data_IF_264984716434
#
_entry.id   IF_264984716434
#
_cell.length_a   1.000
_cell.length_b   1.000
_cell.length_c   1.000
_cell.angle_alpha   90.00
_cell.angle_beta   90.00
_cell.angle_gamma   90.00
#
_symmetry.space_group_name_H-M   'P 1'
#
loop_
_entity.id
_entity.type
_entity.pdbx_description
1 polymer ?
#
# COMPACT_ATOMS: atom_id res chain seq x y z
N UNK A 1 16.53 19.40 -30.09
CA UNK A 1 16.03 17.92 -29.90
C UNK A 1 14.92 17.43 -29.60
N UNK A 2 13.96 17.20 -30.33
CA UNK A 2 12.46 17.14 -29.72
C UNK A 2 13.01 15.47 -29.05
N UNK A 3 12.12 16.15 -27.33
CA UNK A 3 11.88 14.64 -26.43
C UNK A 3 10.62 13.86 -27.12
N UNK A 4 11.33 12.81 -27.31
CA UNK A 4 10.08 11.18 -27.00
C UNK A 4 8.99 11.55 -26.82
N UNK A 5 7.67 11.82 -27.64
CA UNK A 5 6.69 11.52 -26.95
C UNK A 5 6.18 10.66 -25.43
N UNK A 6 6.04 11.43 -24.54
CA UNK A 6 5.81 11.46 -23.37
C UNK A 6 4.88 10.15 -23.24
N UNK A 7 4.98 8.87 -22.70
CA UNK A 7 3.46 8.00 -22.67
C UNK A 7 2.49 8.61 -22.13
N UNK A 8 2.75 9.75 -20.95
CA UNK A 8 1.80 10.25 -20.50
C UNK A 8 1.21 11.98 -21.03
N UNK A 9 0.01 11.79 -21.28
CA UNK A 9 -0.78 12.57 -21.78
C UNK A 9 -0.90 13.45 -20.19
N UNK A 10 -1.25 14.98 -19.85
CA UNK A 10 -2.01 15.03 -19.45
C UNK A 10 -3.45 14.87 -18.97
N UNK A 11 -3.47 14.54 -17.47
CA UNK A 11 -4.65 14.10 -17.34
C UNK A 11 -5.81 15.87 -17.38
N UNK A 12 -7.33 15.68 -17.92
CA UNK A 12 -7.76 16.19 -18.14
C UNK A 12 -8.85 16.90 -16.85
N UNK A 13 -8.70 16.45 -15.63
CA UNK A 13 -8.95 16.35 -14.80
C UNK A 13 -8.55 15.97 -13.35
N UNK A 14 -7.77 16.75 -12.84
CA UNK A 14 -6.45 16.12 -11.79
C UNK A 14 -7.35 15.96 -10.58
N UNK A 15 -8.68 15.94 -10.26
CA UNK A 15 -9.28 15.87 -9.04
C UNK A 15 -10.11 14.29 -9.24
N UNK A 16 -10.55 14.20 -10.72
CA UNK A 16 -11.30 12.90 -10.96
C UNK A 16 -10.49 11.81 -12.06
N UNK A 17 -9.87 12.35 -12.61
CA UNK A 17 -9.70 11.64 -13.70
C UNK A 17 -7.97 10.63 -13.10
N UNK A 18 -7.85 9.50 -13.61
CA UNK A 18 -6.66 8.66 -13.32
C UNK A 18 -6.61 7.67 -15.47
N UNK A 19 -5.22 7.60 -15.32
CA UNK A 19 -5.09 6.54 -16.24
C UNK A 19 -5.09 5.07 -15.89
N UNK A 20 -5.63 4.22 -16.65
CA UNK A 20 -5.90 2.97 -16.31
C UNK A 20 -5.24 2.20 -17.44
N UNK A 21 -4.47 0.69 -17.36
CA UNK A 21 -3.81 -0.08 -17.93
C UNK A 21 -4.71 -1.50 -18.31
N UNK A 22 -4.52 -1.60 -19.68
CA UNK A 22 -5.25 -3.40 -20.39
C UNK A 22 -4.07 -3.44 -20.31
N UNK A 23 -3.50 -4.88 -20.15
CA UNK A 23 -2.67 -5.57 -20.52
C UNK A 23 -2.63 -6.66 -21.58
N UNK A 24 -2.26 -6.57 -22.84
CA UNK A 24 -2.66 -6.87 -23.71
C UNK A 24 -2.38 -8.30 -23.71
N UNK A 25 -2.77 -9.49 -24.50
CA UNK A 25 -2.20 -10.97 -24.84
C UNK A 25 -0.81 -11.45 -25.07
N UNK A 26 -0.53 -12.34 -25.10
CA UNK A 26 0.99 -12.65 -25.44
C UNK A 26 0.79 -12.56 -27.05
N UNK A 27 2.20 -11.34 -27.03
CA UNK A 27 2.50 -11.35 -28.81
C UNK A 27 3.54 -12.64 -28.89
N UNK A 28 3.71 -12.25 -30.27
CA UNK A 28 4.30 -12.99 -31.21
C UNK A 28 5.90 -12.59 -30.99
N UNK A 29 6.32 -11.37 -30.78
CA UNK A 29 7.47 -10.92 -30.46
C UNK A 29 8.11 -11.02 -28.85
N UNK A 30 7.62 -11.89 -28.10
CA UNK A 30 7.77 -11.82 -26.85
C UNK A 30 7.68 -10.58 -25.97
N UNK A 31 7.43 -9.34 -26.29
CA UNK A 31 6.65 -8.33 -25.37
C UNK A 31 5.52 -8.27 -25.05
N UNK A 32 5.57 -7.24 -23.68
CA UNK A 32 4.00 -7.21 -23.06
C UNK A 32 4.08 -5.85 -23.74
N UNK A 33 2.85 -5.59 -24.28
CA UNK A 33 1.53 -4.65 -25.12
C UNK A 33 1.10 -3.97 -23.97
N UNK A 34 0.60 -2.86 -23.47
CA UNK A 34 -0.32 -2.13 -22.55
C UNK A 34 -0.85 -1.51 -23.37
N UNK A 35 -2.57 -1.33 -23.44
CA UNK A 35 -3.06 0.04 -23.64
C UNK A 35 -3.58 0.64 -22.52
N UNK A 36 -3.25 2.01 -22.57
CA UNK A 36 -3.36 2.92 -21.27
C UNK A 36 -4.61 4.20 -21.88
N UNK A 37 -5.19 4.41 -20.66
CA UNK A 37 -6.54 5.68 -21.50
C UNK A 37 -6.82 5.67 -20.20
N UNK A 38 -7.06 7.57 -20.20
CA UNK A 38 -7.88 7.76 -19.17
C UNK A 38 -8.96 7.39 -18.66
N UNK A 39 -9.55 7.42 -17.55
CA UNK A 39 -10.77 7.26 -16.89
C UNK A 39 -11.35 7.92 -15.79
N UNK A 40 -12.19 8.28 -15.08
CA UNK A 40 -12.84 8.97 -14.18
C UNK A 40 -12.78 7.72 -12.94
N UNK A 41 -12.81 8.23 -11.93
CA UNK A 41 -12.99 7.56 -10.70
C UNK A 41 -14.93 8.39 -9.90
N UNK A 42 -15.30 7.68 -9.78
CA UNK A 42 -15.52 6.19 -9.37
C UNK A 42 -15.87 5.92 -10.52
N UNK A 43 -15.02 4.21 -10.35
CA UNK A 43 -15.58 3.52 -11.95
C UNK A 43 -15.07 2.08 -11.75
N UNK A 44 -15.14 1.47 -13.09
CA UNK A 44 -14.81 -0.54 -13.00
C UNK A 44 -13.59 -0.64 -13.15
N UNK A 45 -12.71 -0.79 -12.28
CA UNK A 45 -11.05 -1.12 -12.48
C UNK A 45 -10.84 -2.04 -10.81
N UNK A 46 -9.35 -2.51 -11.21
CA UNK A 46 -9.32 -2.74 -10.02
C UNK A 46 -7.85 -2.48 -9.47
N UNK A 47 -7.01 -2.40 -8.61
CA UNK A 47 -5.68 -2.06 -8.44
C UNK A 47 -4.76 -2.85 -8.23
N UNK A 48 -3.54 -2.98 -8.56
CA UNK A 48 -2.21 -3.58 -7.83
C UNK A 48 -1.60 -2.86 -6.81
N UNK A 49 -1.30 -3.58 -6.32
CA UNK A 49 -0.51 -3.49 -4.99
C UNK A 49 0.54 -5.12 -4.96
N UNK A 50 1.69 -4.15 -4.50
CA UNK A 50 2.81 -5.21 -5.22
C UNK A 50 4.30 -3.84 -4.48
N UNK A 51 5.22 -4.63 -4.17
CA UNK A 51 6.71 -4.20 -3.73
C UNK A 51 7.04 -3.65 -5.04
N UNK A 52 7.86 -3.12 -4.96
CA UNK A 52 8.27 -2.16 -6.14
C UNK A 52 10.04 -3.17 -6.79
N UNK A 53 10.40 -3.36 -5.89
CA UNK A 53 11.43 -3.80 -5.86
C UNK A 53 12.82 -3.43 -5.69
N UNK A 54 14.20 -3.88 -6.21
CA UNK A 54 15.16 -3.74 -6.05
C UNK A 54 15.09 -2.38 -7.35
N UNK A 55 15.83 -1.53 -7.38
CA UNK A 55 16.10 0.16 -8.42
C UNK A 55 17.18 -0.03 -9.35
N UNK A 56 18.02 -1.23 -9.18
CA UNK A 56 19.19 -1.14 -9.89
C UNK A 56 18.66 -1.29 -11.40
N UNK A 57 19.03 -0.93 -12.54
CA UNK A 57 18.84 -0.83 -13.83
C UNK A 57 18.57 -2.23 -14.66
N UNK A 58 20.30 -3.44 -13.88
CA UNK A 58 19.65 -4.82 -14.44
C UNK A 58 18.44 -5.38 -13.86
N UNK A 59 17.85 -4.85 -13.19
CA UNK A 59 16.20 -5.33 -12.64
C UNK A 59 15.39 -4.40 -13.59
N UNK A 60 15.32 -4.05 -14.58
CA UNK A 60 14.61 -3.30 -15.31
C UNK A 60 14.24 -3.88 -16.49
N UNK A 61 12.67 -3.99 -17.25
CA UNK A 61 12.44 -4.89 -18.14
C UNK A 61 11.64 -3.80 -19.07
N UNK A 62 11.55 -4.26 -20.28
CA UNK A 62 11.07 -3.28 -21.56
C UNK A 62 9.74 -3.62 -21.24
N UNK A 63 8.39 -2.83 -21.69
CA UNK A 63 7.69 -2.98 -21.99
C UNK A 63 6.57 -1.85 -23.13
N UNK A 64 5.83 -2.18 -24.11
CA UNK A 64 5.46 -1.19 -25.08
C UNK A 64 3.89 -0.44 -23.97
N UNK A 65 3.94 0.60 -24.05
CA UNK A 65 2.43 1.61 -23.40
C UNK A 65 2.15 2.23 -24.76
N UNK A 66 1.19 1.91 -25.25
CA UNK A 66 0.06 2.69 -26.50
C UNK A 66 1.70 2.75 -27.89
N UNK A 67 2.46 2.07 -27.74
CA UNK A 67 3.48 1.88 -29.13
C UNK A 67 4.40 2.45 -28.45
N UNK A 68 4.78 3.17 -27.32
CA UNK A 68 6.45 3.65 -26.89
C UNK A 68 6.57 2.65 -25.76
N UNK A 69 8.36 2.51 -25.72
CA UNK A 69 8.95 2.05 -25.03
C UNK A 69 8.69 2.50 -23.52
N UNK A 70 8.41 1.66 -22.33
CA UNK A 70 9.19 1.87 -20.86
C UNK A 70 9.59 1.21 -20.31
N UNK A 71 10.76 1.38 -19.45
CA UNK A 71 10.96 0.45 -18.53
C UNK A 71 10.37 0.27 -16.88
N UNK A 72 10.12 -1.11 -16.59
CA UNK A 72 9.78 -1.17 -15.18
C UNK A 72 10.30 -2.01 -15.07
N UNK A 73 10.34 -2.16 -13.03
CA UNK A 73 10.88 -3.23 -12.57
C UNK A 73 10.65 -4.30 -12.50
N UNK A 74 11.42 -5.10 -12.09
CA UNK A 74 11.39 -6.99 -12.63
C UNK A 74 10.23 -7.35 -11.90
N UNK A 75 9.73 -6.78 -10.66
CA UNK A 75 8.50 -7.54 -9.55
C UNK A 75 7.50 -7.36 -10.45
N UNK A 76 7.11 -5.89 -11.04
CA UNK A 76 6.08 -5.36 -11.92
C UNK A 76 6.05 -6.67 -13.07
N UNK A 77 7.57 -6.39 -14.26
CA UNK A 77 7.30 -7.01 -14.86
C UNK A 77 6.16 -8.35 -15.12
N UNK A 78 6.92 -9.30 -14.32
CA UNK A 78 6.27 -10.61 -13.66
C UNK A 78 4.71 -10.31 -13.70
N UNK A 79 4.41 -9.58 -12.84
CA UNK A 79 3.21 -9.87 -12.29
C UNK A 79 2.76 -8.97 -13.80
N UNK A 80 2.89 -8.40 -14.32
CA UNK A 80 2.55 -8.13 -15.83
C UNK A 80 1.98 -9.35 -17.00
N UNK A 81 3.49 -10.23 -16.58
CA UNK A 81 3.44 -11.82 -17.68
C UNK A 81 2.12 -12.75 -16.78
N UNK A 82 1.53 -12.55 -15.57
CA UNK A 82 0.80 -13.03 -15.04
C UNK A 82 -0.68 -12.51 -15.79
N UNK A 83 -0.65 -11.42 -15.60
CA UNK A 83 -1.80 -10.32 -15.64
C UNK A 83 -2.28 -10.38 -17.27
N UNK A 84 -1.32 -11.12 -18.46
CA UNK A 84 -1.40 -11.39 -19.82
C UNK A 84 -2.58 -12.40 -19.95
N UNK A 85 -2.71 -13.14 -19.16
CA UNK A 85 -3.51 -14.31 -18.73
C UNK A 85 -4.96 -14.39 -18.08
N UNK A 86 -4.77 -13.75 -16.82
CA UNK A 86 -5.42 -13.62 -15.79
C UNK A 86 -6.61 -12.54 -15.81
N UNK A 87 -5.69 -11.63 -16.00
CA UNK A 87 -6.29 -9.85 -15.77
C UNK A 87 -6.43 -8.92 -16.95
N UNK A 88 -7.16 -10.00 -17.91
CA UNK A 88 -7.43 -9.35 -19.47
C UNK A 88 -8.68 -8.84 -19.48
N UNK A 89 -9.90 -9.40 -18.75
CA UNK A 89 -11.14 -8.54 -18.53
C UNK A 89 -11.25 -7.36 -17.78
N UNK A 90 -10.68 -6.84 -17.22
CA UNK A 90 -10.54 -5.67 -16.13
C UNK A 90 -9.50 -4.36 -16.45
N UNK A 91 -9.63 -3.46 -16.11
CA UNK A 91 -8.65 -2.27 -16.44
C UNK A 91 -8.25 -2.12 -14.99
N UNK A 92 -6.76 -2.51 -14.87
CA UNK A 92 -5.79 -2.38 -13.83
C UNK A 92 -5.49 -0.97 -13.37
N UNK A 93 -5.28 -0.22 -12.22
CA UNK A 93 -4.70 0.64 -12.12
C UNK A 93 -3.16 0.18 -11.44
N UNK A 94 -2.05 1.02 -12.16
CA UNK A 94 -0.80 0.31 -11.05
C UNK A 94 -0.04 1.72 -11.08
N UNK A 95 0.26 2.05 -10.01
CA UNK A 95 1.06 3.61 -9.42
C UNK A 95 2.09 3.34 -10.40
N UNK A 96 3.41 3.00 -10.91
CA UNK A 96 4.72 3.09 -11.07
C UNK A 96 3.98 2.99 -12.90
N UNK A 97 2.98 2.97 -13.13
CA UNK A 97 2.67 2.91 -14.79
C UNK A 97 1.59 4.10 -15.16
N UNK A 98 0.46 4.11 -14.05
CA UNK A 98 -0.86 4.94 -13.66
C UNK A 98 -0.54 6.88 -14.01
N UNK A 99 0.39 6.78 -12.67
CA UNK A 99 1.05 8.39 -12.19
C UNK A 99 2.62 8.07 -13.09
N UNK A 100 2.55 9.63 -13.59
CA UNK A 100 3.90 10.28 -14.51
C UNK A 100 4.66 10.75 -12.90
N UNK A 101 5.29 9.51 -12.51
CA UNK A 101 6.44 9.26 -11.93
C UNK A 101 7.48 10.19 -11.43
N UNK A 102 7.82 10.82 -13.15
CA UNK A 102 8.68 12.17 -13.15
C UNK A 102 7.91 13.30 -13.66
N UNK A 103 6.80 13.87 -12.94
CA UNK A 103 6.11 14.58 -12.63
C UNK A 103 5.51 15.20 -11.00
N UNK A 104 6.77 15.55 -10.09
CA UNK A 104 6.37 15.96 -8.65
C UNK A 104 4.84 16.86 -8.71
N UNK A 105 4.05 17.19 -9.89
CA UNK A 105 2.89 18.00 -9.59
C UNK A 105 2.07 16.93 -9.98
N UNK A 106 1.94 16.43 -10.56
CA UNK A 106 0.84 15.29 -11.04
C UNK A 106 1.04 14.02 -9.93
N UNK A 107 1.94 13.84 -9.72
CA UNK A 107 2.68 12.76 -8.46
C UNK A 107 2.07 13.09 -7.22
N UNK A 108 2.45 14.55 -6.41
CA UNK A 108 1.60 14.94 -5.42
C UNK A 108 0.21 14.56 -5.11
N UNK A 109 -0.93 14.81 -6.91
CA UNK A 109 -2.00 14.92 -6.63
C UNK A 109 -2.53 13.57 -6.90
N UNK A 110 -2.01 13.24 -7.47
CA UNK A 110 -2.29 11.54 -7.36
C UNK A 110 -2.55 10.45 -5.91
N UNK A 111 -1.15 11.24 -5.60
CA UNK A 111 -1.29 10.40 -4.28
C UNK A 111 -1.79 10.65 -3.20
N UNK A 112 -2.36 12.00 -3.44
CA UNK A 112 -3.30 12.33 -2.69
C UNK A 112 -4.70 11.61 -2.64
N UNK A 113 -4.84 11.41 -3.74
CA UNK A 113 -6.08 10.59 -3.95
C UNK A 113 -5.65 9.12 -3.99
N UNK A 114 -5.02 8.42 -3.64
CA UNK A 114 -4.68 7.04 -3.59
C UNK A 114 -5.38 6.25 -2.82
N UNK A 115 -6.14 7.29 -1.59
CA UNK A 115 -6.92 6.42 -1.00
C UNK A 115 -8.38 6.42 -1.54
N UNK A 116 -8.79 7.63 -2.59
CA UNK A 116 -10.10 7.11 -3.42
C UNK A 116 -9.55 6.28 -4.12
N UNK A 117 -8.70 6.43 -5.06
CA UNK A 117 -8.56 4.69 -6.24
C UNK A 117 -8.64 3.67 -5.63
N UNK A 118 -8.01 3.16 -4.59
CA UNK A 118 -8.26 2.35 -3.97
C UNK A 118 -9.34 1.78 -3.24
N UNK A 119 -10.04 2.85 -2.57
CA UNK A 119 -11.16 3.07 -1.96
C UNK A 119 -12.58 2.30 -3.00
N UNK A 120 -12.17 2.96 -4.70
CA UNK A 120 -13.27 2.85 -5.60
C UNK A 120 -13.00 1.63 -6.06
N UNK A 121 -11.63 1.02 -6.06
CA UNK A 121 -11.39 -0.02 -6.96
C UNK A 121 -12.50 -1.54 -6.50
N UNK A 122 -12.85 -2.50 -7.77
CA UNK A 122 -13.83 -3.32 -7.70
C UNK A 122 -13.32 -4.43 -6.35
N UNK A 123 -11.76 -4.13 -6.58
CA UNK A 123 -11.21 -4.90 -5.93
C UNK A 123 -9.08 -4.67 -5.88
N UNK A 124 -8.28 -5.06 -4.80
CA UNK A 124 -7.09 -4.86 -4.72
C UNK A 124 -6.35 -6.22 -5.03
N UNK A 125 -5.58 -6.27 -5.98
CA UNK A 125 -4.96 -7.08 -5.91
C UNK A 125 -3.87 -7.46 -5.55
N UNK A 126 -3.60 -7.84 -4.57
CA UNK A 126 -1.90 -8.10 -3.39
C UNK A 126 -1.28 -8.78 -4.42
N UNK A 127 0.10 -8.25 -4.81
CA UNK A 127 0.76 -9.82 -5.86
C UNK A 127 2.21 -9.57 -4.57
N UNK A 128 2.47 -11.11 -4.64
CA UNK A 128 3.21 -11.25 -3.41
C UNK A 128 4.84 -11.74 -4.10
N UNK A 129 4.72 -12.36 -5.73
CA UNK A 129 5.55 -12.46 -6.20
C UNK A 129 5.46 -13.68 -6.67
N UNK A 130 6.85 -15.09 -7.05
CA UNK A 130 7.12 -16.09 -6.96
C UNK A 130 7.43 -17.04 -6.15
N UNK A 131 6.68 -16.65 -5.22
CA UNK A 131 6.90 -18.26 -3.77
C UNK A 131 6.49 -19.21 -4.13
N UNK A 132 7.49 -20.32 -4.19
CA UNK A 132 6.59 -21.72 -4.20
C UNK A 132 6.34 -22.24 -2.83
N UNK A 133 7.05 -21.82 -1.84
CA UNK A 133 6.76 -22.41 -0.49
C UNK A 133 5.61 -21.96 0.12
N UNK A 134 4.84 -20.77 -0.59
CA UNK A 134 3.54 -20.33 -0.60
C UNK A 134 2.41 -21.26 -0.79
N UNK A 135 2.84 -21.96 -1.98
CA UNK A 135 1.75 -22.67 -2.34
C UNK A 135 0.99 -23.67 -1.91
N UNK A 136 1.72 -24.22 -1.10
CA UNK A 136 0.75 -25.60 -0.26
C UNK A 136 -0.29 -25.13 0.87
N UNK A 137 0.21 -23.45 1.21
CA UNK A 137 -1.29 -22.66 2.24
C UNK A 137 -2.15 -22.25 1.14
N UNK A 138 -1.91 -22.12 -0.49
CA UNK A 138 -2.83 -21.40 -1.02
C UNK A 138 -3.61 -22.76 -1.35
N UNK A 139 -3.28 -23.62 -1.89
CA UNK A 139 -4.18 -24.91 -1.81
C UNK A 139 -4.60 -25.16 -0.63
N UNK A 140 -4.52 -25.47 0.56
CA UNK A 140 -5.27 -25.41 1.35
C UNK A 140 -5.73 -24.28 2.19
N UNK A 141 -6.05 -23.18 1.79
CA UNK A 141 -7.04 -22.13 1.81
C UNK A 141 -7.90 -22.20 0.98
N UNK A 142 -7.82 -22.58 -0.11
CA UNK A 142 -8.74 -22.54 -1.28
C UNK A 142 -9.55 -23.74 -1.19
N UNK A 143 -9.07 -24.72 -0.71
CA UNK A 143 -9.17 -26.44 -0.15
C UNK A 143 -10.44 -26.19 0.93
N UNK A 144 -10.40 -25.21 2.04
CA UNK A 144 -11.14 -25.40 3.10
C UNK A 144 -11.81 -24.57 2.31
N UNK A 145 -11.92 -23.62 1.49
CA UNK A 145 -13.29 -22.55 0.91
C UNK A 145 -13.80 -23.22 0.59
N UNK A 146 -13.74 -24.25 -0.67
CA UNK A 146 -14.34 -25.44 -1.39
C UNK A 146 -15.18 -26.21 -0.78
N UNK A 147 -14.37 -26.89 0.62
CA UNK A 147 -15.17 -28.36 1.28
C UNK A 147 -15.93 -27.37 2.09
N UNK A 148 -15.63 -26.43 3.05
CA UNK A 148 -16.64 -25.66 3.63
C UNK A 148 -17.76 -24.83 3.58
N UNK A 149 -17.39 -23.91 2.52
CA UNK A 149 -18.33 -23.49 1.36
C UNK A 149 -19.01 -22.39 2.64
N UNK A 150 -17.82 -20.96 3.07
CA UNK A 150 -18.07 -19.75 3.37
C UNK A 150 -18.95 -19.04 2.56
N UNK A 151 -20.17 -19.40 1.78
CA UNK A 151 -20.81 -18.69 0.87
C UNK A 151 -22.09 -17.61 1.93
N UNK A 152 -22.01 -18.19 3.11
CA UNK A 152 -22.91 -17.33 4.01
C UNK A 152 -21.74 -17.31 5.14
N UNK A 153 -20.77 -16.26 5.33
CA UNK A 153 -20.48 -15.10 6.37
C UNK A 153 -20.08 -15.45 7.55
N UNK A 154 -20.40 -16.69 8.32
CA UNK A 154 -20.88 -16.91 9.46
C UNK A 154 -19.82 -18.07 10.09
N UNK A 155 -19.25 -18.46 9.52
CA UNK A 155 -18.56 -20.18 10.61
C UNK A 155 -16.85 -19.39 9.98
N UNK A 156 -16.55 -19.30 11.23
CA UNK A 156 -15.09 -19.20 11.69
C UNK A 156 -14.36 -20.77 11.57
N UNK A 157 -14.15 -20.88 10.63
CA UNK A 157 -13.04 -22.20 10.58
C UNK A 157 -11.99 -21.90 11.53
N UNK A 158 -12.13 -22.07 12.77
CA UNK A 158 -10.97 -22.11 13.76
C UNK A 158 -10.03 -23.60 13.70
N UNK A 159 -9.22 -23.32 12.27
CA UNK A 159 -7.97 -24.11 12.71
C UNK A 159 -6.83 -23.97 13.74
N UNK A 160 -7.10 -24.37 14.64
CA UNK A 160 -6.06 -24.49 15.48
C UNK A 160 -5.15 -25.42 15.27
N UNK A 161 -4.09 -24.11 14.79
CA UNK A 161 -2.23 -25.31 14.42
C UNK A 161 -2.31 -24.89 15.93
N UNK A 162 -2.56 -25.51 17.24
CA UNK A 162 -2.34 -25.51 18.55
C UNK A 162 -0.17 -25.48 18.23
N UNK A 163 0.08 -25.35 19.14
CA UNK A 163 1.02 -25.34 19.63
C UNK A 163 2.14 -26.31 20.40
N UNK A 164 0.98 -27.69 19.95
CA UNK A 164 1.35 -28.89 20.48
C UNK A 164 1.93 -30.14 19.56
N UNK A 165 2.61 -31.21 19.83
CA UNK A 165 3.52 -31.75 19.32
C UNK A 165 3.50 -33.02 18.58
N UNK A 166 2.47 -32.86 17.72
CA UNK A 166 1.78 -34.12 16.45
C UNK A 166 1.74 -33.16 15.85
N UNK A 167 2.49 -33.04 14.59
CA UNK A 167 2.06 -31.74 13.80
C UNK A 167 2.35 -33.61 12.74
N UNK A 168 1.36 -33.76 12.02
CA UNK A 168 1.68 -34.02 10.57
C UNK A 168 2.77 -33.44 9.62
N UNK A 169 3.26 -34.38 8.48
CA UNK A 169 4.06 -33.82 7.79
C UNK A 169 3.42 -32.33 6.92
N UNK A 170 2.38 -32.84 6.70
CA UNK A 170 1.33 -31.44 5.84
C UNK A 170 0.91 -30.44 6.96
N UNK A 171 0.76 -30.58 8.40
CA UNK A 171 0.83 -29.30 9.14
C UNK A 171 1.69 -28.40 8.79
N UNK A 172 3.05 -28.92 9.13
CA UNK A 172 4.47 -28.87 9.37
C UNK A 172 4.97 -27.51 7.79
N UNK A 173 4.11 -28.04 6.79
CA UNK A 173 4.34 -27.59 5.17
C UNK A 173 3.46 -26.38 5.15
N UNK A 174 2.39 -26.09 5.78
CA UNK A 174 1.57 -25.41 5.74
C UNK A 174 1.89 -24.15 7.43
N UNK A 175 2.32 -24.39 8.19
CA UNK A 175 3.07 -23.71 9.16
C UNK A 175 4.29 -23.01 8.49
N UNK A 176 5.02 -23.74 8.04
CA UNK A 176 6.19 -22.88 7.34
C UNK A 176 5.78 -21.92 6.56
N UNK A 177 5.13 -22.08 5.61
CA UNK A 177 4.08 -21.52 4.31
C UNK A 177 3.83 -20.32 4.94
N UNK A 178 2.40 -20.31 5.83
CA UNK A 178 2.42 -19.32 6.73
C UNK A 178 3.30 -18.41 7.62
N UNK A 179 4.16 -18.71 8.34
CA UNK A 179 5.09 -17.95 8.78
C UNK A 179 6.07 -17.18 7.75
N UNK A 180 6.13 -17.59 6.81
CA UNK A 180 6.77 -17.03 5.77
C UNK A 180 5.67 -16.00 4.89
N UNK A 181 4.43 -16.61 4.55
CA UNK A 181 3.65 -15.62 4.36
C UNK A 181 3.22 -14.27 5.07
N UNK A 182 3.73 -14.47 6.63
CA UNK A 182 3.40 -13.37 7.84
C UNK A 182 5.22 -12.72 8.20
N UNK A 183 6.03 -13.10 7.39
CA UNK A 183 7.15 -12.25 7.16
C UNK A 183 7.42 -11.55 6.13
N UNK A 184 6.07 -12.00 4.80
CA UNK A 184 6.88 -11.21 3.81
C UNK A 184 6.80 -9.90 3.50
N UNK A 185 8.19 -9.15 3.25
CA UNK A 185 8.27 -7.54 3.52
C UNK A 185 7.11 -6.91 2.95
N UNK A 186 6.03 -7.45 1.80
CA UNK A 186 5.14 -6.78 1.43
C UNK A 186 4.34 -5.96 2.65
N UNK A 187 4.03 -6.61 3.75
CA UNK A 187 3.57 -6.39 5.18
C UNK A 187 3.65 -5.26 5.80
N UNK A 188 5.28 -5.16 5.55
CA UNK A 188 6.10 -3.87 6.48
C UNK A 188 5.80 -2.46 5.98
N UNK A 189 5.27 -2.63 4.60
CA UNK A 189 5.38 -1.04 3.95
C UNK A 189 4.49 -0.21 4.17
N UNK A 190 4.21 1.14 4.38
CA UNK A 190 3.74 2.14 4.47
C UNK A 190 1.91 2.02 3.78
N UNK A 191 2.40 2.31 2.30
CA UNK A 191 1.20 2.38 1.22
C UNK A 191 0.30 1.22 1.69
N UNK A 192 0.51 0.31 2.13
CA UNK A 192 0.05 -1.42 2.41
C UNK A 192 -1.83 -0.73 3.37
N UNK A 193 -1.33 0.10 4.41
CA UNK A 193 -2.26 0.03 5.12
C UNK A 193 -3.75 1.10 4.86
N UNK A 194 -3.28 2.09 3.49
CA UNK A 194 -4.50 2.61 2.66
C UNK A 194 -4.99 1.57 1.66
N UNK A 195 -3.96 0.56 0.67
CA UNK A 195 -4.35 -0.31 0.00
C UNK A 195 -5.40 -1.79 0.61
N UNK A 196 -5.35 -1.77 1.66
CA UNK A 196 -5.47 -3.49 2.60
C UNK A 196 -6.70 -2.54 3.26
N UNK A 197 -6.52 -1.71 3.98
CA UNK A 197 -8.01 -0.96 5.06
C UNK A 197 -9.35 -0.88 4.49
N UNK A 198 -9.06 -0.10 2.91
CA UNK A 198 -9.96 0.77 1.92
C UNK A 198 -10.52 -0.07 1.11
N UNK A 199 -9.83 -1.43 1.04
CA UNK A 199 -10.26 -2.00 -0.46
C UNK A 199 -11.48 -2.59 0.18
N UNK A 200 -12.36 -2.76 -1.36
CA UNK A 200 -13.84 -3.05 -1.43
C UNK A 200 -13.62 -4.96 -1.10
N UNK A 201 -12.92 -4.95 -1.78
CA UNK A 201 -12.47 -6.95 -2.13
C UNK A 201 -10.62 -7.15 -2.37
N UNK A 202 -10.34 -7.77 -1.26
CA UNK A 202 -8.75 -8.54 -1.83
C UNK A 202 -8.50 -9.49 -2.16
N UNK A 203 -7.64 -9.70 -3.40
CA UNK A 203 -7.25 -10.65 -3.90
C UNK A 203 -5.74 -10.97 -3.40
N UNK A 204 -5.55 -12.19 -2.93
CA UNK A 204 -3.75 -11.91 -2.91
C UNK A 204 -3.43 -13.43 -3.65
N UNK A 205 -2.46 -13.17 -4.74
CA UNK A 205 -1.95 -13.54 -5.73
C UNK A 205 -0.28 -13.38 -5.54
N UNK A 206 -0.15 -14.98 -5.89
CA UNK A 206 1.39 -15.63 -5.82
C UNK A 206 1.65 -16.48 -6.92
N UNK A 207 2.19 -15.79 -7.77
CA UNK A 207 2.58 -16.84 -9.23
C UNK A 207 0.70 -16.72 -10.04
N UNK A 208 0.82 -18.56 -10.17
CA UNK A 208 -0.44 -18.71 -10.46
C UNK A 208 -1.67 -18.80 -9.51
N UNK A 209 -1.04 -18.87 -8.48
CA UNK A 209 -2.49 -19.24 -7.26
C UNK A 209 -2.62 -18.04 -7.16
N UNK A 210 -4.20 -17.88 -6.18
CA UNK A 210 -5.07 -17.17 -5.76
C UNK A 210 -5.78 -17.31 -4.62
N UNK A 211 -6.01 -16.85 -3.76
CA UNK A 211 -6.31 -16.95 -2.72
C UNK A 211 -7.36 -15.10 -2.33
N UNK A 212 -8.25 -15.81 -1.53
CA UNK A 212 -9.65 -13.80 -0.99
C UNK A 212 -8.11 -14.00 -0.17
N UNK A 213 -8.71 -12.77 0.31
CA UNK A 213 -7.44 -12.21 2.09
C UNK A 213 -9.23 -12.59 2.80
N UNK A 214 -10.67 -12.48 2.75
CA UNK A 214 -11.39 -13.12 3.54
C UNK A 214 -11.25 -14.14 3.83
N UNK A 215 -10.69 -15.09 2.77
CA UNK A 215 -10.77 -16.82 3.40
C UNK A 215 -9.29 -17.11 4.07
N UNK A 216 -8.06 -16.28 3.43
CA UNK A 216 -7.01 -16.39 4.61
C UNK A 216 -7.84 -16.20 6.21
N UNK A 217 -8.20 -14.62 6.00
CA UNK A 217 -8.54 -14.46 7.23
C UNK A 217 -9.46 -15.09 8.15
N UNK A 218 -9.90 -16.21 7.65
CA UNK A 218 -11.03 -17.28 9.09
C UNK A 218 -9.93 -18.24 9.14
N UNK A 219 -8.70 -18.20 8.73
CA UNK A 219 -7.93 -19.33 8.72
C UNK A 219 -6.63 -18.74 10.02
N UNK A 220 -6.50 -17.31 10.07
CA UNK A 220 -5.81 -16.39 10.76
C UNK A 220 -6.34 -16.67 11.77
N UNK A 221 -5.89 -17.00 12.77
CA UNK A 221 -5.81 -17.10 13.98
C UNK A 221 -5.20 -15.78 14.83
N UNK A 222 -5.48 -14.96 15.97
CA UNK A 222 -5.05 -13.74 16.70
C UNK A 222 -4.02 -14.53 17.36
N UNK A 223 -2.49 -14.24 17.25
CA UNK A 223 -1.38 -14.90 17.95
C UNK A 223 -0.58 -13.57 19.01
N UNK A 224 -0.92 -13.84 19.90
CA UNK A 224 -0.12 -12.55 20.44
C UNK A 224 1.38 -13.34 20.98
N UNK A 225 2.22 -12.33 21.26
CA UNK A 225 3.30 -12.53 21.90
C UNK A 225 3.50 -12.67 23.66
N UNK A 226 4.62 -13.00 24.11
CA UNK A 226 4.55 -13.58 25.45
C UNK A 226 4.06 -11.85 26.61
N UNK A 227 3.79 -10.72 25.59
CA UNK A 227 3.36 -9.66 25.82
C UNK A 227 2.41 -9.30 26.04
N UNK A 228 1.85 -10.01 24.98
CA UNK A 228 0.35 -9.80 24.69
C UNK A 228 0.27 -8.84 23.32
N UNK A 229 1.18 -8.72 22.18
CA UNK A 229 1.14 -8.05 21.35
C UNK A 229 0.96 -8.55 20.27
N UNK A 230 0.30 -8.27 19.09
CA UNK A 230 0.57 -9.14 17.51
C UNK A 230 1.60 -8.39 17.16
N UNK A 231 2.73 -9.40 16.57
CA UNK A 231 3.80 -8.91 15.83
C UNK A 231 3.61 -9.33 14.37
N UNK A 232 2.88 -9.93 13.67
CA UNK A 232 2.76 -9.92 12.30
C UNK A 232 1.74 -8.75 11.58
N UNK A 233 2.57 -8.33 10.73
CA UNK A 233 1.24 -6.76 10.05
C UNK A 233 0.31 -7.08 9.20
N UNK A 234 0.77 -8.39 8.81
CA UNK A 234 -0.47 -9.41 8.41
C UNK A 234 -1.68 -9.20 9.11
N UNK A 235 -1.31 -10.01 10.52
CA UNK A 235 -2.35 -10.28 11.40
C UNK A 235 -2.85 -8.66 11.73
N UNK A 236 -2.32 -7.84 12.17
CA UNK A 236 -2.76 -6.78 12.68
C UNK A 236 -3.58 -5.90 11.35
N UNK A 237 -3.65 -6.64 10.11
CA UNK A 237 -4.46 -5.98 9.13
C UNK A 237 -5.17 -6.59 8.83
N UNK A 238 -5.28 -8.03 9.21
CA UNK A 238 -6.62 -9.24 9.37
C UNK A 238 -7.34 -8.76 10.50
N UNK A 239 -6.94 -8.87 11.81
CA UNK A 239 -8.36 -8.61 12.92
C UNK A 239 -8.88 -7.14 12.75
N UNK A 240 -7.50 -5.88 12.16
CA UNK A 240 -8.63 -4.68 11.81
C UNK A 240 -9.59 -4.75 10.89
N UNK A 241 -9.11 -6.09 10.13
CA UNK A 241 -10.76 -5.97 8.83
C UNK A 241 -11.58 -6.74 9.89
N UNK A 242 -11.49 -7.87 10.42
CA UNK A 242 -12.58 -8.65 11.22
C UNK A 242 -13.28 -7.42 12.02
N UNK A 243 -12.33 -6.63 12.77
CA UNK A 243 -13.31 -5.75 13.68
C UNK A 243 -14.41 -4.72 13.04
N UNK A 244 -14.07 -4.51 11.37
CA UNK A 244 -14.51 -3.55 11.27
C UNK A 244 -15.46 -4.06 9.51
N UNK A 245 -15.60 -5.86 9.54
CA UNK A 245 -16.42 -5.90 8.53
C UNK A 245 -17.96 -5.90 8.95
N UNK A 246 -19.03 -6.16 7.97
CA UNK A 246 -20.19 -5.55 8.13
C UNK A 246 -20.73 -4.25 8.47
N UNK A 247 -19.96 -3.47 8.24
CA UNK A 247 -20.62 -1.87 8.55
C UNK A 247 -20.26 -0.58 7.72
N UNK A 248 -19.89 -1.48 6.71
CA UNK A 248 -19.13 -0.40 5.53
C UNK A 248 -18.02 0.87 6.52
N UNK A 249 -17.42 0.72 7.47
CA UNK A 249 -16.60 1.24 8.80
C UNK A 249 -15.45 1.63 7.88
N UNK A 250 -14.10 1.09 7.11
CA UNK A 250 -13.07 1.34 6.76
C UNK A 250 -13.52 2.42 5.66
N UNK A 251 -14.77 2.32 5.26
CA UNK A 251 -14.69 3.89 3.75
C UNK A 251 -14.81 4.84 4.61
N UNK A 252 -14.99 5.19 5.77
CA UNK A 252 -15.28 6.64 6.63
C UNK A 252 -14.40 5.89 7.66
N UNK A 253 -13.59 5.65 7.45
CA UNK A 253 -12.31 5.67 8.56
C UNK A 253 -11.72 6.71 8.68
N UNK A 254 -11.38 7.30 9.95
CA UNK A 254 -11.22 8.83 10.64
C UNK A 254 -10.62 8.46 11.28
N UNK A 255 -9.07 7.77 11.92
CA UNK A 255 -8.16 7.67 12.84
C UNK A 255 -7.80 8.77 13.91
N UNK A 256 -7.27 8.74 14.63
CA UNK A 256 -6.49 9.96 15.16
C UNK A 256 -5.09 9.13 14.16
N UNK A 257 -3.96 10.45 13.64
CA UNK A 257 -2.78 9.88 13.37
C UNK A 257 -1.77 9.66 14.01
N UNK A 258 -2.11 9.75 15.51
CA UNK A 258 -0.91 9.37 16.41
C UNK A 258 -1.36 8.34 16.57
N UNK A 259 -2.49 7.28 16.69
CA UNK A 259 -2.75 5.99 17.09
C UNK A 259 -2.16 5.17 15.47
N UNK A 260 -2.32 5.52 14.61
CA UNK A 260 -1.71 4.99 13.34
C UNK A 260 -0.09 5.18 12.99
N UNK A 261 0.64 6.16 13.34
CA UNK A 261 1.80 6.40 13.77
C UNK A 261 2.76 5.42 15.04
N UNK A 262 1.71 5.33 16.27
CA UNK A 262 2.23 4.34 17.42
C UNK A 262 2.32 2.71 16.39
N UNK A 263 1.46 2.47 15.29
CA UNK A 263 1.20 1.52 14.76
C UNK A 263 2.00 1.01 13.53
N UNK A 264 1.93 1.98 12.73
CA UNK A 264 2.95 1.79 11.32
C UNK A 264 3.72 3.07 11.51
N UNK A 265 4.35 3.75 12.49
CA UNK A 265 5.20 4.43 12.20
C UNK A 265 7.21 3.46 11.97
N UNK A 266 7.12 2.42 12.38
CA UNK A 266 7.94 1.75 11.94
C UNK A 266 8.27 1.36 10.47
N UNK A 267 7.00 1.22 9.53
CA UNK A 267 7.15 0.92 8.12
C UNK A 267 8.15 1.18 7.05
N UNK A 268 8.33 0.41 6.11
CA UNK A 268 8.87 0.94 5.24
C UNK A 268 8.44 1.32 4.49
N UNK A 269 8.98 2.81 3.65
CA UNK A 269 9.08 3.64 2.57
C UNK A 269 10.64 4.04 2.17
N UNK A 270 10.11 3.93 0.78
CA UNK A 270 11.50 4.25 0.02
C UNK A 270 11.74 6.17 -0.23
N UNK A 271 10.53 7.00 0.84
CA UNK A 271 10.60 8.41 0.87
C UNK A 271 10.06 8.26 2.13
N UNK A 272 10.70 9.32 3.07
CA UNK A 272 10.16 9.54 4.70
C UNK A 272 8.81 10.25 4.56
N UNK A 273 8.79 11.03 3.59
CA UNK A 273 7.34 11.33 3.99
C UNK A 273 6.56 11.07 3.84
N UNK A 274 6.62 9.94 2.97
CA UNK A 274 5.11 8.52 2.86
C UNK A 274 5.05 8.30 4.45
N UNK A 275 5.57 8.05 5.25
CA UNK A 275 5.23 7.62 6.58
C UNK A 275 3.60 8.43 6.74
N UNK A 276 3.85 9.81 6.28
CA UNK A 276 2.80 11.06 6.79
C UNK A 276 1.21 10.53 5.44
N UNK A 277 2.51 11.15 4.25
CA UNK A 277 1.47 10.63 2.65
C UNK A 277 0.39 9.53 3.13
N UNK A 278 0.98 8.63 2.96
CA UNK A 278 0.16 6.99 3.14
C UNK A 278 -0.40 6.56 4.36
N UNK A 279 -0.72 7.79 4.88
CA UNK A 279 -1.57 7.74 6.10
C UNK A 279 -2.95 8.69 5.75
N UNK A 280 -3.09 9.38 5.25
CA UNK A 280 -3.62 10.99 4.61
C UNK A 280 -5.25 10.23 4.61
N UNK A 281 -5.54 9.36 3.78
CA UNK A 281 -6.97 8.90 3.63
C UNK A 281 -7.43 8.40 4.43
N UNK A 282 -6.47 7.62 5.80
CA UNK A 282 -7.31 6.97 7.01
C UNK A 282 -7.40 8.07 8.13
N UNK A 283 -7.09 9.20 8.07
CA UNK A 283 -6.89 9.92 9.32
C UNK A 283 -7.90 11.43 9.31
N UNK A 284 -8.50 11.48 10.54
CA UNK A 284 -9.38 12.77 10.58
C UNK A 284 -8.45 13.92 10.20
N UNK A 285 -9.06 14.84 8.92
CA UNK A 285 -8.38 15.97 8.17
C UNK A 285 -7.46 15.93 7.66
N UNK A 286 -6.90 14.42 7.38
CA UNK A 286 -6.03 14.11 6.42
C UNK A 286 -6.53 14.65 4.36
N UNK A 287 -7.66 14.51 4.57
CA UNK A 287 -7.97 15.49 3.30
C UNK A 287 -7.71 16.44 3.23
N UNK A 288 -7.44 17.44 4.44
CA UNK A 288 -7.12 19.13 4.02
C UNK A 288 -5.70 19.14 4.41
N UNK A 289 -5.09 18.15 4.39
CA UNK A 289 -3.51 18.37 4.31
C UNK A 289 -3.21 17.94 2.87
N UNK A 290 -2.57 18.81 2.64
CA UNK A 290 -1.83 18.70 1.39
C UNK A 290 -0.50 18.17 1.25
N UNK A 291 -0.53 17.17 0.24
CA UNK A 291 0.80 16.15 -0.77
C UNK A 291 2.01 16.63 -1.45
N UNK A 292 3.02 17.15 -0.58
CA UNK A 292 4.29 18.35 -1.51
C UNK A 292 4.82 17.43 -2.03
N UNK A 293 5.85 16.90 -2.80
CA UNK A 293 7.11 16.29 -2.92
C UNK A 293 8.08 17.08 -3.57
N UNK A 294 7.85 18.25 -3.12
CA UNK A 294 8.87 19.56 -3.14
C UNK A 294 9.27 19.98 -1.67
N UNK A 295 8.47 20.15 -0.99
CA UNK A 295 9.47 20.20 0.57
C UNK A 295 10.14 19.38 0.84
N UNK A 296 11.00 19.75 2.15
CA UNK A 296 11.76 18.64 2.71
C UNK A 296 11.36 17.86 3.78
N UNK A 297 11.58 17.31 4.06
CA UNK A 297 11.07 16.69 5.71
C UNK A 297 11.04 17.44 6.65
N UNK A 298 12.13 18.15 7.17
CA UNK A 298 11.80 19.03 8.34
C UNK A 298 10.78 20.23 8.27
N UNK A 299 10.40 20.87 6.73
CA UNK A 299 9.34 21.26 6.61
C UNK A 299 8.03 20.62 7.46
N UNK A 300 7.76 19.38 6.31
CA UNK A 300 6.80 18.38 6.29
C UNK A 300 6.64 18.12 8.06
N UNK A 301 7.54 18.03 8.90
CA UNK A 301 7.57 17.86 10.77
C UNK A 301 6.87 18.92 10.99
N UNK A 302 6.77 20.49 10.79
CA UNK A 302 6.24 21.54 11.25
C UNK A 302 4.63 21.65 10.85
N UNK A 303 4.69 21.27 9.44
CA UNK A 303 3.43 21.07 8.70
C UNK A 303 2.31 20.20 9.26
N UNK A 304 2.74 18.75 9.66
CA UNK A 304 1.96 17.84 10.06
C UNK A 304 1.42 17.91 11.58
N UNK A 305 2.61 18.31 12.50
CA UNK A 305 2.27 18.75 13.37
C UNK A 305 1.63 19.63 14.03
N UNK A 306 1.59 20.86 13.52
CA UNK A 306 0.61 22.09 13.20
C UNK A 306 -0.93 21.50 12.79
N UNK A 307 -1.01 21.14 12.03
CA UNK A 307 -2.28 20.40 11.54
C UNK A 307 -3.06 19.53 12.12
N UNK A 308 -2.15 18.41 12.60
CA UNK A 308 -2.49 17.49 13.66
C UNK A 308 -2.23 17.70 15.09
N UNK A 309 -2.10 18.75 15.49
CA UNK A 309 -2.46 19.16 16.82
C UNK A 309 -1.31 18.50 17.53
N UNK A 310 -0.02 18.02 17.26
CA UNK A 310 0.61 17.39 17.87
C UNK A 310 0.96 17.66 19.31
N UNK A 311 1.55 19.55 18.78
CA UNK A 311 2.16 20.87 20.09
C UNK A 311 1.49 19.89 21.47
N UNK A 312 -0.17 19.31 21.46
CA UNK A 312 -0.59 19.42 22.26
C UNK A 312 -0.20 18.26 23.80
N UNK A 313 0.92 17.62 23.12
CA UNK A 313 1.20 16.23 23.51
C UNK A 313 2.60 15.99 23.16
N UNK A 314 3.50 15.61 24.30
CA UNK A 314 4.82 15.72 23.88
C UNK A 314 5.09 13.77 23.26
N UNK A 315 4.34 13.13 23.61
CA UNK A 315 4.34 11.57 22.72
C UNK A 315 4.29 11.86 21.01
N UNK A 316 2.97 12.82 21.42
CA UNK A 316 3.01 13.29 19.37
C UNK A 316 4.10 13.66 19.11
N UNK A 317 4.85 14.24 19.55
CA UNK A 317 5.78 15.11 19.03
C UNK A 317 7.18 14.09 18.68
N UNK A 318 7.47 12.91 19.64
CA UNK A 318 8.36 12.57 19.56
C UNK A 318 8.20 11.00 18.42
N UNK A 319 7.16 10.86 18.64
CA UNK A 319 6.34 10.01 17.19
C UNK A 319 6.33 10.57 16.07
N UNK A 320 6.30 11.95 15.70
CA UNK A 320 6.76 12.43 14.77
C UNK A 320 7.89 12.50 14.11
N UNK A 321 8.79 12.65 14.96
CA UNK A 321 10.20 12.78 15.05
C UNK A 321 10.81 11.57 14.25
N UNK A 322 10.52 10.85 15.55
CA UNK A 322 10.89 9.23 14.85
C UNK A 322 10.53 9.12 14.10
N UNK A 323 9.49 9.21 13.44
CA UNK A 323 9.01 8.35 12.15
C UNK A 323 9.33 8.99 11.04
N UNK A 324 9.88 10.77 11.23
CA UNK A 324 10.07 10.92 10.12
C UNK A 324 11.89 11.21 9.92
N UNK A 325 12.60 9.75 10.68
CA UNK A 325 14.08 10.27 10.76
C UNK A 325 14.71 11.29 11.52
N UNK A 326 13.97 12.42 12.09
CA UNK A 326 14.61 13.31 12.36
C UNK A 326 15.18 13.19 13.82
N UNK A 327 16.54 14.15 13.94
CA UNK A 327 17.22 14.34 15.35
C UNK A 327 16.51 15.66 15.99
N UNK A 328 16.46 16.23 16.99
CA UNK A 328 16.54 17.17 17.40
C UNK A 328 17.38 18.61 16.65
N UNK A 329 18.59 18.00 16.80
CA UNK A 329 19.57 19.13 16.17
C UNK A 329 19.16 19.41 14.65
N UNK A 330 18.69 18.57 14.00
CA UNK A 330 18.45 18.64 12.70
C UNK A 330 17.26 19.64 12.58
N UNK A 331 16.18 19.76 13.48
CA UNK A 331 14.91 20.58 13.75
C UNK A 331 15.61 21.95 14.10
N UNK A 332 16.51 22.10 14.71
CA UNK A 332 16.83 23.68 15.30
C UNK A 332 17.64 24.05 14.23
N UNK A 333 18.65 23.52 13.92
CA UNK A 333 19.04 23.89 12.56
C UNK A 333 18.05 24.47 11.29
N UNK A 334 17.12 23.55 11.19
CA UNK A 334 16.16 23.99 10.42
C UNK A 334 15.71 25.40 11.18
N UNK A 335 14.98 25.51 12.50
CA UNK A 335 14.23 26.43 12.82
C UNK A 335 15.75 27.84 12.42
N UNK A 336 16.40 27.90 12.65
CA UNK A 336 17.48 28.67 12.93
C UNK A 336 17.72 29.40 11.81
N UNK A 337 17.94 28.62 10.16
CA UNK A 337 17.77 29.22 8.90
C UNK A 337 16.57 29.53 8.38
N UNK A 338 15.11 29.06 8.75
CA UNK A 338 13.47 29.45 8.56
C UNK A 338 13.66 30.65 8.83
N UNK A 339 14.22 30.86 10.57
CA UNK A 339 14.34 32.57 11.19
C UNK A 339 15.00 33.69 10.96
N UNK A 340 16.02 32.82 9.43
CA UNK A 340 16.94 33.78 8.95
C UNK A 340 16.33 34.20 7.80
N UNK A 341 15.53 33.51 7.11
CA UNK A 341 14.50 33.59 5.82
C UNK A 341 13.15 34.44 5.59
N UNK A 342 12.67 34.08 6.62
CA UNK A 342 11.03 34.49 6.72
C UNK A 342 11.30 35.31 8.34
N UNK A 343 11.96 36.64 8.84
CA UNK A 343 11.69 37.13 10.05
C UNK A 343 9.90 37.62 10.92
N UNK A 344 9.44 37.60 9.87
CA UNK A 344 7.91 37.98 10.30
C UNK A 344 6.88 37.01 10.36
N UNK A 345 7.18 35.34 10.82
CA UNK A 345 6.49 34.58 11.10
C UNK A 345 6.39 34.20 13.26
N UNK A 346 7.35 34.81 13.69
CA UNK A 346 6.71 35.21 15.07
C UNK A 346 6.87 36.25 15.71
N UNK A 347 5.43 36.40 16.32
CA UNK A 347 5.01 36.94 16.95
C UNK A 347 5.15 36.46 18.50
N UNK A 348 6.05 36.87 19.76
CA UNK A 348 6.18 36.19 20.47
C UNK A 348 5.25 36.48 21.71
N UNK A 349 4.43 34.67 21.47
CA UNK A 349 4.03 34.55 23.01
C UNK A 349 4.90 34.12 23.87
N UNK A 350 5.66 34.38 24.70
CA UNK A 350 5.97 34.19 25.76
C UNK A 350 4.97 32.83 26.78
N UNK A 351 5.69 31.94 27.06
CA UNK A 351 5.62 31.46 28.25
C UNK A 351 5.72 29.79 28.23
N UNK A 352 6.48 29.21 28.08
CA UNK A 352 7.04 28.11 28.14
C UNK A 352 6.89 27.56 29.80
#
# INVERSE_FOLDING_TARGET
>A
MRHPPSIYKPLSDTFKSLRLIEVLPLSSDGLIYIRMREARTPGRYQCLSYMWGDASEETEAKVIVNGQPKYVRRNLYTFLQTAQQRFTEQPLWVDALCINQDDDVEKSHQVQRMGHIYRFAESVIIWLGVEVELTPLFEFVNFLWYAYGVADGNRTIVLAFPEYPIETRRERIINSAFQRLCSNPYWSRTWVAQEVLLAQRIIIVNAEEEMGFESLNQVLLPSVDDSGKERSMLKKFANSRRQHQGKGQFQNMQAVIWDLLEWLGDSHCGDERDHIYGLLSLVKGGRSFTVDYGEDVCSLFWRAGEHFRAWTKQKSMHLLCRTLGLTIERLQENLTSTVKLKPSLIAPSEKL
#
